data_IF_236566280690
#
_entry.id   IF_236566280690
#
_cell.length_a   1.000
_cell.length_b   1.000
_cell.length_c   1.000
_cell.angle_alpha   90.00
_cell.angle_beta   90.00
_cell.angle_gamma   90.00
#
_symmetry.space_group_name_H-M   'P 1'
#
loop_
_entity.id
_entity.type
_entity.pdbx_description
1 polymer ?
#
# COMPACT_ATOMS: atom_id res chain seq x y z
N UNK A 1 1.20 27.60 -0.15
CA UNK A 1 0.70 26.98 0.79
C UNK A 1 1.38 26.10 1.69
N UNK A 2 1.41 25.94 3.19
CA UNK A 2 2.22 25.38 4.17
C UNK A 2 1.22 23.94 4.27
N UNK A 3 1.50 23.10 4.03
CA UNK A 3 0.52 22.00 4.57
C UNK A 3 0.64 21.72 5.71
N UNK A 4 0.07 21.68 6.25
CA UNK A 4 0.11 21.49 7.92
C UNK A 4 -0.19 20.25 8.32
N UNK A 5 1.63 20.05 8.76
CA UNK A 5 1.40 17.90 9.18
C UNK A 5 0.91 17.49 10.43
N UNK A 6 0.16 17.24 10.96
CA UNK A 6 -0.09 17.08 12.11
C UNK A 6 0.88 15.94 12.72
N UNK A 7 1.72 16.13 13.76
CA UNK A 7 2.96 15.80 14.18
C UNK A 7 2.39 14.67 15.09
N UNK A 8 1.14 14.54 15.54
CA UNK A 8 0.59 13.59 16.75
C UNK A 8 0.35 12.21 15.99
N UNK A 9 1.07 11.08 16.38
CA UNK A 9 1.38 9.31 16.14
C UNK A 9 -0.45 8.87 15.97
N UNK A 10 -1.18 9.44 17.07
CA UNK A 10 -2.19 9.23 16.94
C UNK A 10 -3.78 10.13 16.60
N UNK A 11 -3.80 10.68 15.51
CA UNK A 11 -4.03 11.67 15.18
C UNK A 11 -5.33 10.93 14.02
N UNK A 12 -6.46 10.85 14.84
CA UNK A 12 -7.57 10.35 13.96
C UNK A 12 -7.40 10.66 12.34
N UNK A 13 -7.11 11.69 12.02
CA UNK A 13 -7.04 12.26 10.35
C UNK A 13 -6.07 11.58 9.99
N UNK A 14 -5.04 11.02 10.67
CA UNK A 14 -3.70 10.25 9.98
C UNK A 14 -4.09 8.88 9.75
N UNK A 15 -5.31 8.30 10.67
CA UNK A 15 -5.52 6.83 10.72
C UNK A 15 -6.39 6.62 9.12
N UNK A 16 -7.37 7.55 9.64
CA UNK A 16 -8.34 7.68 8.11
C UNK A 16 -7.82 7.84 6.91
N UNK A 17 -6.38 8.74 6.55
CA UNK A 17 -6.04 8.56 5.46
C UNK A 17 -5.14 7.87 4.99
N UNK A 18 -4.66 6.94 5.87
CA UNK A 18 -3.61 5.79 5.97
C UNK A 18 -4.84 4.45 5.41
N UNK A 19 -6.18 4.34 6.13
CA UNK A 19 -6.84 3.42 5.38
C UNK A 19 -7.78 3.56 4.07
N UNK A 20 -7.82 5.51 3.88
CA UNK A 20 -8.63 5.90 2.61
C UNK A 20 -7.40 4.78 1.46
N UNK A 21 -6.11 5.58 1.90
CA UNK A 21 -5.00 5.11 1.11
C UNK A 21 -4.78 3.36 0.78
N UNK A 22 -4.90 3.00 1.64
CA UNK A 22 -4.91 1.16 1.93
C UNK A 22 -5.75 0.56 0.82
N UNK A 23 -7.16 1.20 0.69
CA UNK A 23 -8.18 0.56 -0.03
C UNK A 23 -8.48 1.30 -1.52
N UNK A 24 -7.62 2.28 -1.72
CA UNK A 24 -7.62 2.86 -3.21
C UNK A 24 -7.67 1.93 -4.38
N UNK A 25 -8.04 2.49 -5.58
CA UNK A 25 -7.67 1.27 -6.51
C UNK A 25 -6.42 0.72 -6.78
N UNK A 26 -5.41 1.78 -6.91
CA UNK A 26 -3.82 1.33 -7.57
C UNK A 26 -2.95 0.93 -6.21
N UNK A 27 -4.01 0.78 -5.14
CA UNK A 27 -3.35 0.22 -4.13
C UNK A 27 -3.93 -1.24 -3.70
N UNK A 28 -4.52 -1.99 -2.38
CA UNK A 28 -5.10 -2.94 -2.41
C UNK A 28 -6.34 -3.02 -3.10
N UNK A 29 -6.86 -2.09 -3.53
CA UNK A 29 -8.35 -2.20 -4.50
C UNK A 29 -9.35 -2.76 -3.94
N UNK A 30 -9.63 -2.19 -2.59
CA UNK A 30 -10.89 -3.13 -2.02
C UNK A 30 -12.35 -1.72 -2.31
N UNK A 31 -13.05 -2.11 -3.46
CA UNK A 31 -14.10 -1.78 -3.40
C UNK A 31 -15.36 -1.65 -2.70
N UNK A 32 -16.16 -0.64 -2.95
CA UNK A 32 -17.49 -0.94 -1.61
C UNK A 32 -17.08 -0.14 -0.33
N UNK A 33 -16.15 0.11 0.09
CA UNK A 33 -15.77 0.63 1.60
C UNK A 33 -15.58 2.52 0.97
N UNK A 34 -16.49 3.17 1.59
CA UNK A 34 -16.80 5.08 1.80
C UNK A 34 -15.95 5.42 2.53
N UNK A 35 -15.11 6.35 2.87
CA UNK A 35 -14.34 7.07 3.19
C UNK A 35 -15.09 7.37 4.44
N UNK A 36 -16.17 7.50 4.25
CA UNK A 36 -17.08 7.60 5.95
C UNK A 36 -17.60 6.58 6.44
N UNK A 37 -17.39 5.31 6.60
CA UNK A 37 -17.53 3.88 6.71
C UNK A 37 -16.22 3.84 7.19
N UNK A 38 -15.25 3.92 6.37
CA UNK A 38 -13.58 4.03 6.88
C UNK A 38 -13.32 4.99 8.41
N UNK A 39 -14.19 5.98 8.70
CA UNK A 39 -13.97 7.24 9.45
C UNK A 39 -14.62 6.28 10.84
N UNK A 40 -16.05 5.82 10.41
CA UNK A 40 -16.82 5.14 11.76
C UNK A 40 -16.06 3.81 11.98
N UNK A 41 -15.55 3.33 11.55
CA UNK A 41 -14.69 1.93 12.00
C UNK A 41 -13.26 2.28 12.71
N UNK A 42 -12.81 3.54 11.98
CA UNK A 42 -11.50 3.99 13.20
C UNK A 42 -11.90 4.57 14.20
N UNK A 43 -13.20 5.10 14.36
CA UNK A 43 -13.94 6.03 15.57
C UNK A 43 -14.22 4.78 16.75
N UNK A 44 -14.60 3.66 15.93
CA UNK A 44 -15.06 2.23 16.58
C UNK A 44 -13.88 1.49 17.66
N UNK A 45 -12.65 1.52 16.76
CA UNK A 45 -11.75 0.73 17.27
C UNK A 45 -11.67 -0.27 16.39
N UNK A 46 -12.61 -0.56 15.15
CA UNK A 46 -12.48 -1.38 14.20
C UNK A 46 -11.16 -1.52 13.20
N UNK A 47 -10.82 -0.55 13.38
CA UNK A 47 -9.66 -0.30 12.34
C UNK A 47 -8.31 0.20 13.06
N UNK A 48 -7.77 -0.42 13.30
CA UNK A 48 -6.20 0.36 14.22
C UNK A 48 -4.72 -0.31 13.23
N UNK A 49 -4.70 -1.11 12.83
CA UNK A 49 -3.33 -1.68 12.35
C UNK A 49 -3.98 -1.94 10.63
N UNK A 50 -2.89 -2.31 9.86
CA UNK A 50 -3.93 -2.21 8.40
C UNK A 50 -3.98 -3.62 8.32
N UNK A 51 -3.41 -5.07 9.48
CA UNK A 51 -4.02 -6.28 9.23
C UNK A 51 -5.43 -6.20 9.70
N UNK A 52 -6.15 -5.34 10.42
CA UNK A 52 -8.07 -5.01 10.92
C UNK A 52 -8.26 -5.00 9.81
N UNK A 53 -8.00 -4.54 8.70
CA UNK A 53 -9.27 -4.61 7.75
C UNK A 53 -9.73 -5.93 6.97
N UNK A 54 -8.38 -6.75 7.33
CA UNK A 54 -8.76 -8.36 6.83
C UNK A 54 -9.84 -9.41 8.29
N UNK A 55 -9.89 -8.22 9.18
CA UNK A 55 -10.67 -9.11 10.74
C UNK A 55 -12.22 -8.55 10.81
N UNK A 56 -12.26 -7.76 9.65
CA UNK A 56 -13.67 -6.76 10.19
C UNK A 56 -15.54 -7.92 10.53
N UNK A 57 -15.09 -8.93 9.71
CA UNK A 57 -15.79 -9.91 10.29
C UNK A 57 -16.26 -10.13 11.60
N UNK A 58 -15.34 -9.61 12.80
CA UNK A 58 -15.26 -10.14 13.90
C UNK A 58 -16.50 -8.69 14.62
N UNK A 59 -16.75 -7.96 13.63
CA UNK A 59 -17.58 -7.04 13.77
C UNK A 59 -18.94 -6.54 13.17
N UNK A 60 -18.94 -8.47 12.84
CA UNK A 60 -20.42 -8.33 11.38
C UNK A 60 -21.90 -7.46 12.37
N UNK A 61 -21.95 -7.69 13.57
CA UNK A 61 -23.22 -7.57 13.80
C UNK A 61 -23.41 -5.75 13.70
N UNK A 62 -22.50 -5.12 14.51
CA UNK A 62 -22.26 -3.73 14.85
C UNK A 62 -22.13 -2.92 13.15
N UNK A 63 -21.49 -3.62 12.35
CA UNK A 63 -21.25 -2.95 11.24
C UNK A 63 -22.68 -2.90 10.53
N UNK A 64 -23.43 -4.34 10.65
CA UNK A 64 -24.89 -4.45 9.92
C UNK A 64 -25.58 -3.23 10.51
N UNK A 65 -25.49 -2.96 11.90
CA UNK A 65 -26.83 -1.97 12.56
C UNK A 65 -25.94 -0.31 12.14
N UNK A 66 -25.20 -0.26 10.97
CA UNK A 66 -24.96 1.38 11.01
C UNK A 66 -25.93 1.92 10.14
N UNK A 67 -25.72 3.17 10.26
CA UNK A 67 -26.46 3.79 8.80
C UNK A 67 -25.94 3.88 7.56
N UNK A 68 -26.60 3.33 6.70
CA UNK A 68 -25.75 2.93 5.34
C UNK A 68 -25.33 1.24 5.10
N UNK A 69 -25.31 0.38 5.99
CA UNK A 69 -24.59 -0.45 6.00
C UNK A 69 -26.39 -1.48 6.72
N UNK A 70 -26.43 -2.32 5.81
CA UNK A 70 -26.93 -3.93 5.94
C UNK A 70 -26.46 -5.12 5.13
N UNK A 71 -26.60 -6.15 5.58
CA UNK A 71 -26.10 -7.38 4.90
C UNK A 71 -25.74 -7.45 3.77
N UNK A 72 -26.13 -6.99 2.91
CA UNK A 72 -25.71 -6.80 1.35
C UNK A 72 -24.14 -5.96 1.03
N UNK A 73 -24.40 -4.79 1.34
CA UNK A 73 -23.38 -3.86 1.80
C UNK A 73 -22.61 -4.62 2.64
N UNK A 74 -22.33 -5.04 3.79
CA UNK A 74 -21.80 -6.03 4.40
C UNK A 74 -20.93 -6.99 3.79
N UNK A 75 -21.66 -7.88 3.24
CA UNK A 75 -21.10 -9.11 2.18
C UNK A 75 -20.19 -8.44 0.78
N UNK A 76 -20.84 -7.61 0.20
CA UNK A 76 -20.03 -6.83 -0.49
C UNK A 76 -19.07 -6.31 -0.53
N UNK A 77 -18.74 -5.64 0.86
CA UNK A 77 -17.61 -5.42 1.53
C UNK A 77 -16.65 -6.41 1.81
N UNK A 78 -17.05 -7.19 2.67
CA UNK A 78 -16.22 -8.40 2.71
C UNK A 78 -15.78 -9.23 1.68
N UNK A 79 -16.69 -9.25 0.61
CA UNK A 79 -16.22 -10.44 -0.32
C UNK A 79 -14.92 -9.47 -1.24
N UNK A 80 -15.06 -8.05 -1.35
CA UNK A 80 -14.13 -7.23 -2.08
C UNK A 80 -12.90 -7.25 -1.17
N UNK A 81 -12.76 -7.56 0.23
CA UNK A 81 -11.71 -7.22 1.23
C UNK A 81 -10.89 -8.94 0.96
N UNK A 82 -11.66 -9.92 0.69
CA UNK A 82 -10.80 -11.24 0.54
C UNK A 82 -10.34 -11.01 -0.73
N UNK A 83 -11.30 -10.54 -1.93
CA UNK A 83 -10.22 -10.65 -2.84
C UNK A 83 -8.73 -10.26 -3.55
N UNK A 84 -8.85 -8.80 -2.25
CA UNK A 84 -7.69 -7.59 -2.09
C UNK A 84 -6.77 -8.21 -1.40
N UNK A 85 -6.57 -9.76 -0.72
CA UNK A 85 -5.87 -10.61 -0.64
C UNK A 85 -4.91 -11.02 -1.49
N UNK A 86 -5.20 -10.82 -2.70
CA UNK A 86 -4.21 -11.34 -3.84
C UNK A 86 -4.14 -10.21 -4.60
N UNK A 87 -2.44 -9.77 -4.10
CA UNK A 87 -1.98 -8.07 -4.72
C UNK A 87 -0.57 -8.34 -4.90
N UNK A 88 0.02 -7.36 -5.61
CA UNK A 88 1.34 -7.51 -6.18
C UNK A 88 2.06 -6.37 -5.03
N UNK A 89 3.73 -6.95 -5.51
CA UNK A 89 4.54 -5.69 -4.38
C UNK A 89 4.30 -4.79 -4.44
N UNK A 90 3.86 -3.78 -6.30
CA UNK A 90 4.16 -2.38 -6.19
C UNK A 90 2.37 -2.20 -5.52
N UNK A 91 1.37 -2.77 -5.44
CA UNK A 91 -0.34 -2.45 -4.63
C UNK A 91 0.50 -1.83 -3.46
N UNK A 92 1.25 -3.28 -3.15
CA UNK A 92 1.38 -3.68 -1.72
C UNK A 92 2.34 -2.12 -1.09
N UNK A 93 3.21 -1.67 -1.69
CA UNK A 93 4.04 -0.79 -1.62
C UNK A 93 3.48 0.83 -1.73
N UNK A 94 3.04 0.94 -2.71
CA UNK A 94 2.09 1.82 -2.81
C UNK A 94 0.73 2.45 -1.83
N UNK A 95 0.45 1.42 -1.01
CA UNK A 95 -0.77 1.32 -0.48
C UNK A 95 0.11 1.62 1.36
N UNK A 96 0.77 1.38 1.60
CA UNK A 96 2.01 1.69 2.79
C UNK A 96 1.84 3.48 3.23
N UNK A 97 1.29 4.38 2.07
CA UNK A 97 1.59 5.47 2.42
C UNK A 97 3.19 6.04 2.23
N UNK A 98 4.16 5.35 2.21
CA UNK A 98 5.11 6.18 2.83
C UNK A 98 5.56 7.83 2.04
N UNK A 99 5.84 8.66 3.06
CA UNK A 99 6.21 9.84 3.00
C UNK A 99 7.29 9.96 1.42
N UNK A 100 6.78 10.66 0.54
CA UNK A 100 7.02 11.36 -1.08
C UNK A 100 7.62 10.21 -1.51
N UNK A 101 7.34 8.86 -1.30
CA UNK A 101 7.38 7.85 -1.99
C UNK A 101 5.84 7.26 -3.16
N UNK A 102 6.11 7.30 -3.93
CA UNK A 102 4.44 7.00 -4.96
C UNK A 102 5.12 5.31 -5.93
N UNK A 103 4.47 5.38 -6.76
CA UNK A 103 4.47 3.89 -7.64
C UNK A 103 5.83 4.04 -8.64
N UNK A 104 6.19 4.91 -8.98
CA UNK A 104 7.63 5.10 -9.39
C UNK A 104 9.11 4.38 -8.77
N UNK A 105 8.85 4.72 -7.72
CA UNK A 105 9.57 3.95 -6.42
C UNK A 105 9.02 2.45 -6.57
N UNK A 106 8.29 2.15 -6.24
CA UNK A 106 7.64 0.71 -6.26
C UNK A 106 8.14 -0.01 -7.17
N UNK A 107 7.64 0.30 -7.87
CA UNK A 107 8.28 -0.13 -9.98
C UNK A 107 9.67 -0.21 -10.16
N UNK A 108 10.39 0.40 -9.29
CA UNK A 108 12.00 0.88 -9.51
C UNK A 108 12.50 -0.63 -8.38
N UNK A 109 12.13 -0.23 -7.07
CA UNK A 109 12.04 -1.67 -6.51
C UNK A 109 11.50 -3.15 -6.69
N UNK A 110 10.52 -2.91 -7.24
CA UNK A 110 10.31 -4.50 -8.17
C UNK A 110 11.08 -4.56 -9.24
N UNK A 111 11.83 -3.62 -10.18
CA UNK A 111 12.62 -3.96 -11.10
C UNK A 111 13.86 -4.56 -10.85
N UNK A 112 14.82 -3.86 -9.37
CA UNK A 112 15.96 -3.91 -8.84
C UNK A 112 15.81 -5.15 -7.80
N UNK A 113 14.92 -5.54 -7.04
CA UNK A 113 15.31 -6.37 -6.06
C UNK A 113 15.01 -8.04 -6.71
N UNK A 114 15.65 -8.78 -6.55
CA UNK A 114 15.52 -10.00 -6.03
C UNK A 114 14.15 -10.60 -5.62
N UNK A 115 13.18 -11.74 -6.49
CA UNK A 115 11.76 -11.94 -5.66
C UNK A 115 12.17 -13.00 -4.24
N UNK A 116 11.92 -13.02 -3.25
CA UNK A 116 10.34 -12.41 -3.18
C UNK A 116 10.50 -10.91 -2.55
N UNK A 117 10.04 -9.89 -3.90
CA UNK A 117 11.10 -8.42 -3.47
C UNK A 117 10.49 -8.22 -2.50
N UNK A 118 9.31 -8.22 -1.50
CA UNK A 118 8.93 -7.79 -0.17
C UNK A 118 9.90 -8.36 0.87
N UNK A 119 9.88 -9.34 0.73
CA UNK A 119 10.84 -9.75 1.79
C UNK A 119 12.52 -9.25 2.07
N UNK A 120 13.03 -9.46 0.23
CA UNK A 120 14.29 -8.95 -0.20
C UNK A 120 14.31 -7.07 0.34
N UNK A 121 13.38 -6.44 0.26
CA UNK A 121 13.60 -5.17 1.01
C UNK A 121 13.32 -5.03 1.98
N UNK A 122 12.36 -5.71 2.92
CA UNK A 122 13.21 -6.05 4.34
C UNK A 122 14.29 -6.00 4.93
N UNK A 123 14.98 -6.99 4.00
CA UNK A 123 16.44 -7.53 4.38
C UNK A 123 17.39 -6.47 3.77
N UNK A 124 16.96 -6.06 2.93
CA UNK A 124 17.89 -4.26 2.40
C UNK A 124 17.63 -3.55 3.88
N UNK A 125 16.96 -3.15 4.00
CA UNK A 125 16.29 -1.87 4.69
C UNK A 125 16.89 -2.06 6.20
N UNK A 126 16.90 -3.37 6.61
CA UNK A 126 17.77 -3.65 7.56
C UNK A 126 18.93 -4.03 7.45
N UNK A 127 20.03 -3.96 6.71
CA UNK A 127 21.07 -4.07 6.69
C UNK A 127 22.00 -3.18 6.60
N UNK A 128 23.78 -3.03 6.70
CA UNK A 128 24.10 -2.42 6.84
C UNK A 128 24.41 -1.74 5.59
N UNK A 129 24.74 -0.28 5.76
CA UNK A 129 24.70 0.40 4.24
C UNK A 129 23.04 0.68 3.29
N UNK A 130 22.04 0.32 3.82
CA UNK A 130 21.06 0.58 3.59
C UNK A 130 20.70 1.47 3.10
N UNK A 131 21.01 2.63 3.35
CA UNK A 131 21.03 4.52 2.85
C UNK A 131 21.35 4.09 1.30
N UNK A 132 22.77 3.78 1.56
CA UNK A 132 23.74 3.54 0.46
C UNK A 132 22.91 2.52 -0.51
N UNK A 133 22.46 1.45 -0.72
CA UNK A 133 22.43 0.63 -1.53
C UNK A 133 20.91 0.72 -2.23
N UNK A 134 19.70 1.41 -1.03
CA UNK A 134 18.39 2.19 -2.07
C UNK A 134 19.11 3.22 -3.07
N UNK A 135 19.71 4.15 -2.82
CA UNK A 135 20.88 5.53 -3.74
C UNK A 135 20.80 5.05 -5.05
N UNK A 136 21.72 3.71 -5.01
CA UNK A 136 22.43 2.94 -6.52
C UNK A 136 21.22 2.71 -6.89
N UNK A 137 19.76 2.67 -6.68
CA UNK A 137 18.50 2.23 -7.75
C UNK A 137 18.63 3.51 -8.15
N UNK A 138 18.76 3.62 -9.75
CA UNK A 138 18.35 4.83 -10.56
C UNK A 138 16.77 5.36 -10.65
N UNK A 139 16.99 6.69 -9.92
CA UNK A 139 15.58 7.02 -9.86
C UNK A 139 15.13 7.38 -7.75
N UNK A 140 16.01 6.68 -7.26
CA UNK A 140 15.80 6.35 -5.77
C UNK A 140 16.52 7.24 -5.32
N UNK A 141 16.72 8.87 -4.85
CA UNK A 141 17.37 9.83 -4.36
C UNK A 141 17.24 9.58 -2.57
N UNK A 142 18.44 10.35 -1.61
CA UNK A 142 18.71 10.25 -0.77
C UNK A 142 17.00 10.50 0.26
N UNK A 143 16.18 11.70 0.05
CA UNK A 143 15.20 11.30 0.43
C UNK A 143 13.89 10.90 1.10
N UNK A 144 13.73 9.78 -0.77
CA UNK A 144 13.00 8.92 -0.65
C UNK A 144 13.87 7.60 0.12
N UNK A 145 15.41 7.13 -0.21
CA UNK A 145 15.72 6.43 0.50
C UNK A 145 15.69 6.33 2.05
N UNK A 146 15.95 7.97 2.54
CA UNK A 146 15.31 7.38 4.14
C UNK A 146 14.20 7.61 4.75
N UNK A 147 13.25 8.21 3.70
CA UNK A 147 11.72 7.73 4.09
C UNK A 147 11.21 6.52 3.84
N UNK A 148 12.05 5.41 3.13
CA UNK A 148 11.70 4.17 3.12
C UNK A 148 12.26 3.42 4.49
N UNK A 149 13.92 4.07 4.90
CA UNK A 149 14.18 3.32 5.65
C UNK A 149 13.48 3.34 7.24
N UNK A 150 13.54 4.93 7.52
CA UNK A 150 12.37 5.59 9.04
C UNK A 150 11.04 4.76 8.69
N UNK A 151 10.37 4.44 7.90
CA UNK A 151 9.03 4.26 7.58
C UNK A 151 8.73 2.57 8.54
N UNK A 152 9.79 1.90 7.52
CA UNK A 152 9.96 0.02 8.30
C UNK A 152 10.79 0.78 9.15
N UNK A 153 12.20 0.98 9.89
CA UNK A 153 12.09 1.07 11.15
C UNK A 153 10.78 1.00 12.37
N UNK A 154 10.10 1.93 12.01
CA UNK A 154 9.01 2.57 13.29
C UNK A 154 7.51 1.42 12.39
N UNK A 155 7.53 1.30 11.52
CA UNK A 155 6.19 0.27 11.21
C UNK A 155 6.96 -1.46 10.46
N UNK A 156 7.66 -1.68 10.73
CA UNK A 156 8.01 -3.17 10.50
C UNK A 156 6.91 -4.10 11.30
N UNK A 157 6.45 -4.18 12.73
CA UNK A 157 5.57 -5.02 12.90
C UNK A 157 3.90 -5.04 11.98
N UNK A 158 3.79 -3.97 11.63
CA UNK A 158 2.87 -3.50 10.85
C UNK A 158 2.68 -4.00 9.82
N UNK A 159 4.02 -3.84 8.70
CA UNK A 159 4.43 -4.44 7.93
C UNK A 159 4.05 -5.93 7.50
N UNK A 160 4.57 -6.71 8.59
CA UNK A 160 4.72 -7.97 8.69
C UNK A 160 3.52 -8.14 8.58
N UNK A 161 2.53 -8.23 9.72
CA UNK A 161 1.43 -8.88 10.19
C UNK A 161 0.12 -8.17 8.68
N UNK A 162 0.51 -7.28 8.26
CA UNK A 162 -0.28 -7.06 6.91
C UNK A 162 0.19 -8.10 5.43
N UNK A 163 1.34 -8.12 5.89
CA UNK A 163 1.89 -9.31 4.92
C UNK A 163 1.46 -10.63 4.96
N UNK A 164 1.44 -10.85 6.22
CA UNK A 164 0.76 -12.33 6.40
C UNK A 164 -0.55 -12.78 6.19
N UNK A 165 -1.05 -11.31 6.13
CA UNK A 165 -3.21 -11.40 5.63
C UNK A 165 -3.00 -11.51 3.68
N UNK A 166 -1.68 -11.13 3.15
CA UNK A 166 -1.80 -11.18 1.60
C UNK A 166 -1.16 -12.09 0.80
N UNK A 167 -1.65 -12.50 -0.06
CA UNK A 167 -1.24 -13.59 -1.15
C UNK A 167 -0.46 -12.55 -2.14
N UNK A 168 0.90 -12.24 -2.22
CA UNK A 168 2.04 -11.44 -2.84
C UNK A 168 2.30 -11.70 -4.27
N UNK A 169 1.32 -11.56 -5.06
CA UNK A 169 1.96 -12.52 -6.53
C UNK A 169 2.91 -11.59 -7.42
N UNK A 170 3.92 -12.60 -8.14
CA UNK A 170 4.72 -12.06 -8.81
C UNK A 170 4.17 -11.17 -10.01
N UNK A 171 4.30 -9.67 -10.24
CA UNK A 171 3.81 -8.87 -11.47
C UNK A 171 4.03 -9.72 -13.02
N UNK A 172 3.11 -9.91 -13.49
CA UNK A 172 2.84 -10.69 -14.57
C UNK A 172 3.60 -8.97 -15.65
N UNK A 173 4.51 -9.98 -16.58
CA UNK A 173 5.45 -8.66 -17.65
C UNK A 173 3.88 -8.29 -18.32
N UNK A 174 3.31 -7.34 -18.56
CA UNK A 174 2.70 -6.92 -19.36
C UNK A 174 3.46 -6.48 -20.82
N UNK A 175 3.47 -7.30 -21.51
CA UNK A 175 3.59 -7.24 -23.03
C UNK A 175 3.19 -5.82 -23.75
N UNK A 176 2.74 -5.02 -22.97
CA UNK A 176 2.68 -3.56 -23.87
C UNK A 176 4.10 -2.63 -23.20
N UNK A 177 5.03 -2.93 -22.97
CA UNK A 177 5.97 -2.26 -22.07
C UNK A 177 7.20 -2.10 -23.13
N UNK A 178 6.95 -3.40 -24.45
CA UNK A 178 8.02 -3.47 -25.13
C UNK A 178 7.50 -2.75 -26.55
N UNK A 179 7.41 -1.81 -26.06
CA UNK A 179 7.64 -0.74 -27.94
C UNK A 179 9.01 -0.71 -28.22
N UNK A 180 9.18 -1.83 -28.98
CA UNK A 180 10.64 -2.10 -29.37
C UNK A 180 10.36 -0.91 -30.65
N UNK A 181 10.71 0.59 -30.28
CA UNK A 181 11.02 1.30 -31.62
C UNK A 181 12.65 0.90 -32.31
N UNK A 182 13.46 0.45 -31.96
CA UNK A 182 14.08 -0.15 -32.57
C UNK A 182 13.64 -0.62 -34.29
N UNK A 183 13.93 0.33 -34.94
CA UNK A 183 13.90 0.07 -37.16
C UNK A 183 12.55 0.52 -37.30
N UNK A 184 11.68 1.16 -36.73
CA UNK A 184 11.00 2.65 -37.07
C UNK A 184 11.75 3.79 -37.75
N UNK A 185 11.63 4.04 -39.02
CA UNK A 185 12.03 5.49 -39.01
C UNK A 185 10.80 6.31 -39.79
N UNK A 186 11.13 7.61 -39.05
CA UNK A 186 9.88 8.99 -39.26
C UNK A 186 10.40 9.49 -40.16
N UNK A 187 9.65 9.59 -41.19
CA UNK A 187 9.75 10.83 -42.30
C UNK A 187 9.22 11.48 -42.02
N UNK A 188 9.26 12.91 -41.30
CA UNK A 188 8.82 14.13 -41.26
C UNK A 188 8.66 15.31 -42.33
N UNK A 189 7.23 15.20 -43.00
CA UNK A 189 7.13 15.82 -44.23
C UNK A 189 6.34 16.88 -44.16
#
# INVERSE_FOLDING_TARGET
SEFLYCENPKCPAKHIGKYTRLVERDALNVTGIAKSAIETFVKNGFLMTFADLYHLDAYKEQIISMDGFGEKSYSNMIKAIEQSRNTTFRQLFYALGIPGVGHDVAKILQKELAEPVAETLVNLVFSENALEKLMTMNGIGKVNASSIINWFKENIKEYTDLCAELNIQPEKENASDKTDLSGKIFVIT
#
